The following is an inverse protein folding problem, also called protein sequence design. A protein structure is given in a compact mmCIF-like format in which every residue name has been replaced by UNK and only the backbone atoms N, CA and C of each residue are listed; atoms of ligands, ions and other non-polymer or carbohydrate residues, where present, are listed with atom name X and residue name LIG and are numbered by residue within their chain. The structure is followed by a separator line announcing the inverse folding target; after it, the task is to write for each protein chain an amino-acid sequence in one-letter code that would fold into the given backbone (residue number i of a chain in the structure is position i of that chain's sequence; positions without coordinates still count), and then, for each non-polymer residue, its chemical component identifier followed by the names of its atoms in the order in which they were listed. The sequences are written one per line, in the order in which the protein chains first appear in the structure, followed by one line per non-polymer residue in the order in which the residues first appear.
data_IF_479884138899
#
_entry.id   IF_479884138899
#
_cell.length_a   1.000
_cell.length_b   1.000
_cell.length_c   1.000
_cell.angle_alpha   90.00
_cell.angle_beta   90.00
_cell.angle_gamma   90.00
#
_symmetry.space_group_name_H-M   'P 1'
#
loop_
_entity.id
_entity.type
_entity.pdbx_description
1 polymer ?
#
# COMPACT_ATOMS: atom_id res chain seq x y z
N UNK A 1 19.46 2.78 12.83
CA UNK A 1 20.28 2.84 11.65
C UNK A 1 19.82 2.25 10.57
N UNK A 2 18.36 2.36 9.67
CA UNK A 2 17.64 1.86 8.68
C UNK A 2 18.74 1.65 7.66
N UNK A 3 20.24 1.54 7.68
CA UNK A 3 21.53 1.34 6.51
C UNK A 3 20.84 0.40 5.33
N UNK A 4 21.04 1.46 4.42
CA UNK A 4 21.08 0.42 2.96
C UNK A 4 19.64 0.51 2.00
N UNK A 5 18.59 1.27 2.68
CA UNK A 5 16.89 1.06 1.77
C UNK A 5 17.27 1.97 0.45
N UNK A 6 16.93 1.33 -0.38
CA UNK A 6 16.85 2.39 -1.79
C UNK A 6 15.49 2.44 -2.47
N UNK A 7 15.51 3.93 -2.46
CA UNK A 7 13.97 4.37 -2.86
C UNK A 7 14.33 5.02 -3.92
N UNK A 8 13.36 5.03 -5.02
CA UNK A 8 13.20 5.90 -6.02
C UNK A 8 12.20 6.75 -6.23
N UNK A 9 12.59 8.41 -6.77
CA UNK A 9 11.71 9.17 -6.66
C UNK A 9 11.40 9.50 -8.23
N UNK A 10 9.97 9.67 -8.67
CA UNK A 10 9.55 9.90 -10.32
C UNK A 10 8.73 10.79 -10.16
N UNK A 11 8.95 11.81 -10.78
CA UNK A 11 8.23 13.16 -10.37
C UNK A 11 9.01 13.91 -11.77
N UNK A 12 8.30 14.72 -12.68
CA UNK A 12 8.57 15.61 -13.57
C UNK A 12 8.70 16.87 -13.64
N UNK A 13 8.68 17.45 -11.58
CA UNK A 13 8.92 18.58 -11.42
C UNK A 13 10.45 17.92 -11.20
N UNK A 14 11.74 18.91 -11.23
CA UNK A 14 12.98 18.87 -11.19
C UNK A 14 12.96 19.58 -9.67
N UNK A 15 12.45 20.37 -9.45
CA UNK A 15 12.32 21.28 -7.84
C UNK A 15 11.82 20.27 -6.42
N UNK A 16 10.25 19.64 -6.75
CA UNK A 16 10.08 18.57 -6.09
C UNK A 16 11.01 17.07 -6.23
N UNK A 17 11.68 17.05 -7.12
CA UNK A 17 12.44 15.90 -7.05
C UNK A 17 14.13 15.92 -6.35
N UNK A 18 14.11 17.16 -6.72
CA UNK A 18 15.40 17.15 -5.96
C UNK A 18 15.47 17.72 -4.26
N UNK A 19 14.21 18.52 -4.39
CA UNK A 19 13.67 18.40 -2.63
C UNK A 19 14.11 17.32 -1.78
N UNK A 20 12.75 16.30 -2.57
CA UNK A 20 12.73 14.84 -1.69
C UNK A 20 14.17 13.92 -2.06
N UNK A 21 15.03 14.10 -2.72
CA UNK A 21 16.13 13.81 -2.86
C UNK A 21 17.09 14.22 -1.85
N UNK A 22 16.86 15.20 -1.50
CA UNK A 22 17.93 15.90 -0.38
C UNK A 22 17.51 15.49 0.59
N UNK A 23 15.93 15.82 1.30
CA UNK A 23 15.84 15.17 2.04
C UNK A 23 15.35 14.18 2.66
N UNK A 24 15.05 13.04 2.02
CA UNK A 24 15.25 11.71 2.33
C UNK A 24 16.76 11.23 2.15
N UNK A 25 17.84 11.51 1.64
CA UNK A 25 19.36 11.35 1.85
C UNK A 25 19.67 11.70 2.82
N UNK A 26 19.58 12.86 3.59
CA UNK A 26 19.89 13.53 4.84
C UNK A 26 19.22 12.31 5.63
N UNK A 27 18.22 11.68 5.60
CA UNK A 27 17.47 10.78 6.34
C UNK A 27 17.64 9.12 6.08
N UNK A 28 19.23 8.99 5.35
CA UNK A 28 19.71 7.71 5.66
C UNK A 28 19.47 6.71 4.37
N UNK A 29 19.02 7.08 3.73
CA UNK A 29 18.22 6.28 2.13
C UNK A 29 19.39 6.72 1.30
N UNK A 30 19.57 5.48 0.45
CA UNK A 30 19.62 5.59 -0.80
C UNK A 30 18.62 5.64 -1.81
N UNK A 31 18.87 6.85 -2.37
CA UNK A 31 17.72 7.51 -3.36
C UNK A 31 18.03 7.66 -4.83
N UNK A 32 17.01 7.14 -5.69
CA UNK A 32 17.84 7.36 -7.42
C UNK A 32 16.37 8.31 -7.71
N UNK A 33 16.63 9.08 -8.47
CA UNK A 33 15.11 9.63 -9.69
C UNK A 33 14.91 8.96 -11.17
N UNK A 34 13.75 9.64 -11.07
CA UNK A 34 13.57 9.45 -12.62
C UNK A 34 12.68 11.08 -12.78
N UNK A 35 12.57 11.51 -13.89
CA UNK A 35 12.08 12.39 -14.58
C UNK A 35 10.83 12.39 -15.20
N UNK A 36 10.38 11.10 -15.42
CA UNK A 36 8.95 10.60 -16.28
C UNK A 36 8.44 9.16 -15.71
N UNK A 37 7.32 8.54 -16.38
CA UNK A 37 6.76 7.66 -15.85
C UNK A 37 7.46 6.19 -16.73
N UNK A 38 8.09 6.35 -17.47
CA UNK A 38 8.87 5.57 -18.57
C UNK A 38 9.87 5.05 -18.32
N UNK A 39 10.26 5.86 -17.80
CA UNK A 39 11.72 5.53 -16.83
C UNK A 39 12.25 5.50 -15.50
N UNK A 40 10.84 5.90 -14.99
CA UNK A 40 10.66 5.36 -13.49
C UNK A 40 10.70 3.86 -13.71
N UNK A 41 9.43 3.29 -14.56
CA UNK A 41 9.13 1.95 -15.11
C UNK A 41 10.51 1.38 -15.01
N UNK A 42 11.07 1.78 -15.82
CA UNK A 42 12.37 0.85 -16.39
C UNK A 42 13.41 0.43 -15.24
N UNK A 43 13.45 1.84 -14.63
CA UNK A 43 14.67 1.59 -13.40
C UNK A 43 13.54 0.70 -12.94
N UNK A 44 12.47 0.57 -12.00
CA UNK A 44 11.66 -0.38 -11.43
C UNK A 44 11.89 -2.01 -11.76
N UNK A 45 12.04 -1.94 -13.11
CA UNK A 45 11.93 -3.29 -13.81
C UNK A 45 13.47 -4.11 -13.80
N UNK A 46 14.60 -3.25 -13.93
CA UNK A 46 15.96 -3.49 -13.61
C UNK A 46 16.62 -3.73 -12.77
N UNK A 47 16.11 -2.56 -11.16
CA UNK A 47 16.83 -2.98 -10.03
C UNK A 47 15.62 -2.91 -9.27
N UNK A 48 16.83 -3.09 -7.91
CA UNK A 48 15.69 -3.46 -6.58
C UNK A 48 15.82 -2.04 -5.86
N UNK A 49 14.23 -1.76 -5.58
CA UNK A 49 13.59 -0.80 -4.78
C UNK A 49 12.93 -1.14 -3.75
N UNK A 50 12.84 -0.84 -2.38
CA UNK A 50 12.62 -1.17 -1.32
C UNK A 50 11.23 -0.40 -1.45
N UNK A 51 11.18 0.94 -2.21
CA UNK A 51 10.02 2.57 -2.04
C UNK A 51 10.22 2.53 -3.08
N UNK A 52 8.76 2.82 -3.38
CA UNK A 52 9.08 4.25 -5.10
C UNK A 52 7.81 5.05 -4.37
N UNK A 53 8.66 6.24 -4.90
CA UNK A 53 7.72 7.61 -4.91
C UNK A 53 7.49 8.08 -6.04
N UNK A 54 5.87 8.53 -6.55
CA UNK A 54 5.85 8.10 -7.82
C UNK A 54 4.47 9.66 -7.83
N UNK A 55 4.85 10.44 -8.66
CA UNK A 55 3.91 11.44 -8.72
C UNK A 55 2.77 10.75 -10.01
N UNK A 56 1.44 11.66 -9.71
CA UNK A 56 0.70 11.12 -10.60
C UNK A 56 0.14 11.43 -11.97
N UNK A 57 0.82 13.13 -11.84
CA UNK A 57 0.28 14.15 -13.26
C UNK A 57 1.93 13.72 -13.81
N UNK A 58 2.38 12.92 -14.41
CA UNK A 58 3.62 13.14 -15.10
C UNK A 58 3.14 12.72 -16.80
N UNK A 59 3.71 13.62 -17.59
CA UNK A 59 3.43 13.73 -19.13
C UNK A 59 3.87 12.12 -19.77
N UNK A 60 3.53 11.60 -20.71
CA UNK A 60 3.81 10.35 -21.65
C UNK A 60 3.22 9.02 -20.90
N UNK A 61 3.47 8.98 -19.62
CA UNK A 61 2.88 7.50 -18.57
C UNK A 61 2.53 8.51 -17.27
N UNK A 62 1.51 8.28 -16.97
CA UNK A 62 1.17 8.99 -15.54
C UNK A 62 1.43 7.87 -14.76
N UNK A 63 1.20 7.92 -13.02
CA UNK A 63 1.87 7.07 -12.07
C UNK A 63 0.61 6.34 -11.67
N UNK A 64 -0.36 6.53 -11.99
CA UNK A 64 -1.17 5.18 -11.99
C UNK A 64 -0.84 4.08 -13.29
N UNK A 65 -0.40 4.36 -14.09
CA UNK A 65 -0.11 3.58 -15.38
C UNK A 65 1.28 3.30 -14.97
N UNK A 66 2.28 3.27 -14.60
CA UNK A 66 3.47 3.22 -14.20
C UNK A 66 3.44 2.42 -12.58
N UNK A 67 2.53 2.59 -11.39
CA UNK A 67 1.82 1.48 -10.66
C UNK A 67 1.05 0.16 -10.82
N UNK A 68 0.94 0.12 -11.65
CA UNK A 68 -0.09 -0.91 -12.74
C UNK A 68 0.48 -1.68 -13.03
N UNK A 69 1.56 -1.47 -14.26
CA UNK A 69 2.77 -2.17 -14.34
C UNK A 69 3.25 -2.73 -13.67
N UNK A 70 4.11 -2.01 -12.45
CA UNK A 70 4.90 -2.44 -11.33
C UNK A 70 3.84 -3.69 -11.26
N UNK A 71 3.03 -3.76 -10.48
CA UNK A 71 1.35 -4.77 -10.37
C UNK A 71 1.37 -6.28 -11.07
N UNK A 72 1.24 -5.65 -12.47
CA UNK A 72 1.28 -6.46 -13.38
C UNK A 72 3.05 -7.34 -13.45
N UNK A 73 3.75 -6.64 -13.33
CA UNK A 73 5.16 -7.15 -13.40
C UNK A 73 5.01 -8.08 -11.88
N UNK A 74 4.19 -8.71 -11.12
CA UNK A 74 3.64 -9.08 -9.80
C UNK A 74 5.19 -8.53 -8.67
N UNK A 75 5.46 -7.38 -8.70
CA UNK A 75 6.68 -6.89 -7.50
C UNK A 75 5.58 -5.98 -6.73
N UNK A 76 5.89 -6.56 -5.32
CA UNK A 76 5.36 -6.11 -4.06
C UNK A 76 5.80 -5.00 -3.22
N UNK A 77 6.54 -3.77 -4.32
CA UNK A 77 7.96 -2.98 -3.51
C UNK A 77 6.28 -2.12 -3.28
N UNK A 78 6.87 -1.55 -2.11
CA UNK A 78 5.32 -0.01 -1.94
C UNK A 78 5.53 0.87 -2.66
N UNK A 79 4.62 1.75 -3.22
CA UNK A 79 4.11 2.86 -3.25
C UNK A 79 3.82 3.37 -3.04
N UNK A 80 4.30 4.62 -2.73
CA UNK A 80 3.91 6.17 -2.14
C UNK A 80 3.22 7.12 -3.64
N UNK A 81 2.19 7.20 -3.96
CA UNK A 81 1.89 7.86 -5.03
C UNK A 81 1.75 9.86 -4.32
N UNK A 82 2.52 10.34 -4.88
CA UNK A 82 2.21 12.13 -4.84
C UNK A 82 0.84 12.58 -5.71
N UNK A 83 0.20 13.65 -5.47
CA UNK A 83 -1.11 13.63 -6.07
C UNK A 83 -1.50 15.26 -5.86
N UNK A 84 -2.02 15.66 -7.13
CA UNK A 84 -2.85 17.13 -6.62
C UNK A 84 -4.74 16.85 -6.09
N UNK A 85 -4.43 17.77 -5.64
CA UNK A 85 -6.03 17.81 -4.23
C UNK A 85 -7.07 17.71 -5.48
N UNK A 86 -7.77 17.06 -5.39
CA UNK A 86 -9.16 16.78 -6.30
C UNK A 86 -8.69 15.65 -7.58
N UNK A 87 -7.42 15.14 -7.27
CA UNK A 87 -7.32 13.61 -8.22
C UNK A 87 -7.67 12.58 -7.86
N UNK A 88 -7.55 12.32 -6.76
CA UNK A 88 -8.82 10.98 -5.64
C UNK A 88 -9.87 11.42 -6.03
N UNK A 89 -10.80 12.40 -6.17
CA UNK A 89 -12.51 12.49 -5.99
C UNK A 89 -12.75 12.11 -7.32
N UNK A 90 -12.00 12.43 -8.68
CA UNK A 90 -12.21 12.44 -9.99
C UNK A 90 -12.60 10.83 -10.41
N UNK A 91 -11.28 9.62 -9.43
CA UNK A 91 -11.22 8.89 -9.97
C UNK A 91 -11.66 7.38 -9.36
N UNK A 92 -12.91 6.96 -9.13
CA UNK A 92 -12.93 5.64 -8.91
C UNK A 92 -11.69 4.94 -9.90
N UNK A 93 -11.26 5.05 -10.31
CA UNK A 93 -10.57 4.56 -12.10
C UNK A 93 -9.06 4.62 -11.51
N UNK A 94 -8.28 5.27 -10.83
CA UNK A 94 -7.43 5.16 -10.24
C UNK A 94 -6.38 4.12 -8.57
N UNK A 95 -7.50 4.08 -8.33
CA UNK A 95 -7.49 3.30 -7.05
C UNK A 95 -7.55 1.70 -7.53
N UNK A 96 -7.38 1.27 -8.66
CA UNK A 96 -7.30 -0.18 -8.73
C UNK A 96 -5.66 -0.37 -9.22
N UNK A 97 -5.02 0.85 -9.54
CA UNK A 97 -3.76 0.41 -9.64
C UNK A 97 -2.59 -0.12 -8.54
N UNK A 98 -3.02 -0.38 -7.27
CA UNK A 98 -2.43 -0.63 -5.88
C UNK A 98 -1.34 -0.11 -5.71
N UNK A 99 -1.08 0.66 -5.51
CA UNK A 99 -0.84 1.95 -4.72
C UNK A 99 -0.93 1.75 -3.37
N UNK A 100 -0.15 1.71 -2.34
CA UNK A 100 -0.17 1.16 -0.94
C UNK A 100 -0.54 2.82 -0.44
N UNK A 101 -0.22 3.59 -0.43
CA UNK A 101 -0.29 5.40 0.34
C UNK A 101 -0.30 6.37 -0.87
N UNK A 102 -1.01 7.39 -0.87
CA UNK A 102 -1.21 8.73 -0.59
C UNK A 102 -0.92 9.95 0.10
N UNK A 103 -0.22 10.74 -1.02
CA UNK A 103 0.03 12.37 -0.38
C UNK A 103 -0.60 13.39 -1.18
N UNK A 104 -1.23 13.96 -0.67
CA UNK A 104 -1.85 15.26 -1.29
C UNK A 104 -0.56 16.64 -1.55
N UNK A 105 -0.58 16.83 -2.77
CA UNK A 105 0.44 18.39 -2.84
C UNK A 105 -0.46 19.59 -2.48
N UNK A 106 -0.08 20.55 -1.76
CA UNK A 106 1.43 20.68 -1.47
C UNK A 106 1.26 19.96 -0.40
N UNK A 107 2.56 19.45 0.02
CA UNK A 107 2.91 18.49 1.28
C UNK A 107 3.94 18.81 1.92
N UNK A 108 4.16 18.30 3.62
CA UNK A 108 5.14 18.64 3.89
C UNK A 108 6.25 17.15 4.12
N UNK A 109 7.72 17.61 3.65
CA UNK A 109 7.94 16.54 3.64
C UNK A 109 8.49 16.06 5.06
N UNK A 110 8.13 16.27 5.89
CA UNK A 110 8.54 15.62 7.71
C UNK A 110 6.97 14.33 6.96
N UNK A 111 6.36 14.93 6.80
CA UNK A 111 4.77 13.56 6.07
C UNK A 111 5.20 12.50 5.30
N UNK A 112 6.00 13.12 4.18
CA UNK A 112 6.72 11.72 2.98
C UNK A 112 7.44 10.95 4.08
N UNK A 113 8.69 11.77 4.88
CA UNK A 113 9.04 10.94 5.76
C UNK A 113 8.43 9.97 6.45
N UNK A 114 7.27 10.71 7.18
CA UNK A 114 6.54 9.62 7.98
C UNK A 114 6.10 8.30 7.16
N UNK A 115 5.95 8.94 6.09
CA UNK A 115 5.22 7.92 5.52
C UNK A 115 6.07 6.62 4.63
N UNK A 116 7.64 7.36 4.47
CA UNK A 116 8.36 6.41 4.06
C UNK A 116 8.68 5.63 4.95
N UNK A 117 8.68 5.77 6.21
CA UNK A 117 9.06 5.06 7.70
C UNK A 117 8.02 4.05 7.44
N UNK A 118 7.08 4.40 7.96
CA UNK A 118 5.78 3.30 8.04
C UNK A 118 5.67 1.76 6.81
N UNK A 119 5.93 2.61 5.35
CA UNK A 119 5.85 1.74 4.60
C UNK A 119 6.87 0.95 4.04
N UNK A 120 8.23 1.37 4.81
CA UNK A 120 9.60 0.69 4.99
C UNK A 120 9.65 -0.70 5.53
N UNK A 121 8.75 -0.05 7.03
CA UNK A 121 8.57 -0.79 8.11
C UNK A 121 7.77 -2.34 7.73
N UNK A 122 6.75 -2.38 6.71
CA UNK A 122 5.95 -3.67 6.23
C UNK A 122 6.96 -4.21 5.91
N UNK A 123 8.23 -4.04 5.05
CA UNK A 123 8.65 -4.84 4.30
C UNK A 123 9.84 -5.11 5.31
N UNK A 124 10.79 -4.88 6.34
CA UNK A 124 11.74 -6.02 7.17
C UNK A 124 10.71 -6.85 8.34
N UNK A 125 11.72 -7.85 7.65
CA UNK A 125 11.23 -9.07 9.30
C UNK A 125 11.27 -8.46 10.46
N UNK A 126 10.37 -8.18 11.25
CA UNK A 126 10.62 -7.35 12.39
C UNK A 126 11.28 -7.92 13.73
N UNK A 127 12.55 -6.89 13.95
CA UNK A 127 13.13 -7.67 15.01
C UNK A 127 12.57 -7.00 16.79
N UNK A 128 11.54 -7.31 16.38
CA UNK A 128 10.13 -6.93 18.31
C UNK A 128 9.07 -7.40 16.90
N UNK A 129 8.46 -8.07 18.45
CA UNK A 129 7.22 -9.31 18.17
C UNK A 129 5.89 -8.85 17.69
N UNK A 130 5.74 -8.51 16.86
CA UNK A 130 4.47 -7.97 16.62
C UNK A 130 3.57 -8.96 14.76
N UNK A 131 4.92 -9.55 14.30
CA UNK A 131 4.27 -10.56 13.59
C UNK A 131 5.65 -11.71 13.23
N UNK A 132 5.16 -12.52 13.91
CA UNK A 132 5.60 -13.92 13.83
C UNK A 132 5.38 -14.46 12.20
N UNK A 133 6.76 -14.77 11.76
CA UNK A 133 6.77 -15.19 10.66
C UNK A 133 5.89 -16.53 10.37
N UNK A 134 5.12 -16.63 11.36
CA UNK A 134 4.12 -17.79 11.25
C UNK A 134 2.81 -17.46 10.46
N UNK A 135 2.68 -18.74 9.71
CA UNK A 135 1.33 -18.56 9.21
C UNK A 135 -0.05 -18.51 9.92
N UNK A 136 -0.21 -17.35 9.92
CA UNK A 136 -1.91 -17.03 10.59
C UNK A 136 -2.87 -17.64 10.14
N UNK A 137 -3.96 -18.89 10.80
CA UNK A 137 -4.66 -19.27 10.34
C UNK A 137 -5.80 -19.07 10.73
N UNK A 138 -7.44 -18.43 9.87
CA UNK A 138 -8.35 -17.90 10.56
C UNK A 138 -9.79 -18.46 9.35
N UNK A 139 -10.75 -19.36 10.52
CA UNK A 139 -11.19 -20.06 9.36
C UNK A 139 -10.55 -20.88 8.10
N UNK A 140 -11.24 -21.00 7.06
CA UNK A 140 -10.58 -21.25 5.94
C UNK A 140 -9.80 -20.18 4.71
N UNK A 141 -9.36 -19.28 5.38
CA UNK A 141 -8.24 -18.28 5.12
C UNK A 141 -6.69 -18.51 5.70
N UNK A 142 -5.77 -18.49 4.91
CA UNK A 142 -4.38 -18.69 5.37
C UNK A 142 -3.44 -17.57 5.03
N UNK A 143 -2.90 -17.13 5.76
CA UNK A 143 -1.73 -16.11 5.21
C UNK A 143 -0.27 -16.27 5.88
N UNK A 144 0.55 -15.73 4.62
CA UNK A 144 2.04 -15.80 4.54
C UNK A 144 2.70 -14.49 4.27
N UNK A 145 3.37 -14.35 5.47
CA UNK A 145 3.65 -13.00 5.23
C UNK A 145 5.06 -12.96 4.61
N UNK A 146 5.94 -13.96 4.38
CA UNK A 146 7.17 -13.59 3.98
C UNK A 146 6.71 -13.33 2.25
N UNK A 147 5.46 -13.81 2.11
CA UNK A 147 5.24 -14.13 0.38
C UNK A 147 4.20 -12.71 0.04
N UNK A 148 4.20 -11.92 1.09
CA UNK A 148 2.17 -11.60 0.88
C UNK A 148 1.31 -12.01 0.30
N UNK A 149 0.92 -13.38 0.50
CA UNK A 149 0.42 -14.04 -0.12
C UNK A 149 -1.00 -14.54 0.54
N UNK A 150 -1.71 -15.10 0.08
CA UNK A 150 -3.09 -15.79 1.25
C UNK A 150 -3.73 -16.78 0.08
N UNK A 151 -4.40 -17.92 0.86
CA UNK A 151 -4.60 -19.16 0.41
C UNK A 151 -6.39 -19.04 1.15
N UNK A 152 -7.32 -19.24 0.22
CA UNK A 152 -8.84 -19.04 0.14
C UNK A 152 -9.29 -19.86 -0.30
N UNK A 153 -10.18 -21.07 0.14
CA UNK A 153 -10.66 -22.25 -0.58
C UNK A 153 -9.41 -22.97 -1.68
N UNK A 154 -7.91 -23.03 -1.46
CA UNK A 154 -7.27 -23.84 -1.86
C UNK A 154 -6.40 -23.03 -3.55
N UNK A 155 -7.33 -21.33 -3.06
CA UNK A 155 -6.68 -20.54 -4.16
C UNK A 155 -5.89 -19.54 -3.60
N UNK A 156 -4.21 -19.81 -4.14
CA UNK A 156 -3.40 -18.94 -3.66
C UNK A 156 -3.41 -17.08 -4.61
N UNK A 157 -3.39 -16.24 -3.68
CA UNK A 157 -3.66 -14.76 -3.98
C UNK A 157 -2.62 -14.19 -3.58
N UNK A 158 -2.04 -13.13 -4.40
CA UNK A 158 -0.69 -12.32 -4.05
C UNK A 158 -1.60 -10.83 -3.84
N UNK A 159 -1.36 -10.27 -2.77
CA UNK A 159 -1.40 -9.08 -2.09
C UNK A 159 -0.50 -8.37 -2.63
N UNK A 160 -0.98 -6.53 -2.47
CA UNK A 160 0.09 -5.46 -2.11
C UNK A 160 0.53 -5.47 -0.95
N UNK A 161 0.99 -5.04 -0.18
CA UNK A 161 1.49 -5.13 0.99
C UNK A 161 0.40 -4.15 2.11
N UNK A 162 0.08 -2.92 1.36
CA UNK A 162 -1.36 -2.23 2.48
C UNK A 162 -2.33 -3.57 2.74
N UNK A 163 -2.98 -4.56 1.48
CA UNK A 163 -3.97 -5.42 1.44
C UNK A 163 -3.45 -6.80 2.39
N UNK A 164 -2.16 -6.49 2.39
CA UNK A 164 -1.92 -8.10 3.14
C UNK A 164 -2.06 -7.49 4.77
N UNK A 165 -1.84 -5.93 5.19
CA UNK A 165 -1.80 -5.77 6.11
C UNK A 165 -3.20 -5.50 6.86
N UNK A 166 -3.99 -4.77 6.13
CA UNK A 166 -5.20 -4.94 6.56
C UNK A 166 -6.12 -5.99 6.69
N UNK A 167 -5.53 -7.35 6.05
CA UNK A 167 -6.06 -8.91 5.95
C UNK A 167 -5.74 -9.70 7.10
N UNK A 168 -4.32 -8.98 7.21
CA UNK A 168 -3.58 -9.47 8.57
C UNK A 168 -4.04 -8.91 9.77
N UNK A 169 -4.30 -7.71 9.89
CA UNK A 169 -5.20 -7.13 11.47
C UNK A 169 -6.50 -7.68 11.47
N UNK A 170 -7.15 -7.84 10.35
CA UNK A 170 -8.59 -8.22 10.30
C UNK A 170 -8.78 -9.67 10.58
N UNK A 171 -7.73 -10.40 10.52
CA UNK A 171 -7.64 -11.95 10.82
C UNK A 171 -7.58 -12.02 12.84
N UNK A 172 -6.36 -11.44 13.03
CA UNK A 172 -5.94 -10.80 14.65
C UNK A 172 -7.44 -10.78 15.23
N UNK A 173 -8.69 -10.20 14.25
CA UNK A 173 -9.36 -9.99 15.42
C UNK A 173 -11.01 -10.80 14.82
N UNK A 174 -10.28 -11.94 14.12
CA UNK A 174 -11.61 -12.39 13.40
C UNK A 174 -13.06 -12.65 13.87
N UNK A 175 -13.45 -13.01 13.37
CA UNK A 175 -14.91 -12.71 13.73
C UNK A 175 -15.87 -11.40 14.33
N UNK A 176 -14.44 -10.84 15.33
CA UNK A 176 -14.90 -9.63 15.48
C UNK A 176 -14.94 -8.31 14.50
N UNK A 177 -15.80 -6.95 14.92
CA UNK A 177 -15.62 -5.79 13.96
C UNK A 177 -14.36 -4.86 14.20
N UNK A 178 -13.74 -4.46 13.55
CA UNK A 178 -12.74 -3.56 13.42
C UNK A 178 -12.58 -2.24 13.38
N UNK A 179 -12.48 -1.08 14.10
CA UNK A 179 -12.89 0.00 13.83
C UNK A 179 -12.24 0.91 12.71
N UNK A 180 -12.81 1.62 11.57
CA UNK A 180 -12.02 2.58 11.31
C UNK A 180 -10.40 3.03 11.39
N UNK A 181 -10.69 3.79 13.03
CA UNK A 181 -9.50 4.42 13.31
C UNK A 181 -8.57 3.47 13.99
N UNK A 182 -8.82 2.00 14.07
CA UNK A 182 -8.12 0.79 14.68
C UNK A 182 -7.07 0.37 13.63
N UNK A 183 -7.93 0.21 12.09
CA UNK A 183 -7.31 -0.02 10.91
C UNK A 183 -6.08 0.91 10.58
N UNK A 184 -6.70 2.16 10.65
CA UNK A 184 -5.79 3.29 10.03
C UNK A 184 -4.45 3.38 11.07
N UNK A 185 -4.54 3.19 12.61
CA UNK A 185 -3.83 3.06 13.48
C UNK A 185 -2.70 2.12 13.33
N UNK A 186 -3.30 0.76 13.10
CA UNK A 186 -2.26 -0.33 12.78
C UNK A 186 -1.79 -0.55 11.52
N UNK A 187 -2.42 0.02 10.33
CA UNK A 187 -2.02 -0.16 8.87
C UNK A 187 -1.04 1.29 8.89
N UNK A 188 -1.91 2.10 9.10
CA UNK A 188 -0.36 3.66 8.54
C UNK A 188 0.28 3.98 10.28
N UNK A 189 -0.53 4.02 11.23
CA UNK A 189 0.46 4.44 12.25
C UNK A 189 -0.29 5.81 12.49
N UNK A 190 -1.44 6.67 11.80
CA UNK A 190 -1.97 7.55 12.06
C UNK A 190 -3.23 7.41 11.99
N UNK A 191 -3.98 8.90 12.12
CA UNK A 191 -5.30 8.89 11.74
C UNK A 191 -5.52 10.23 11.34
N UNK A 192 -6.66 10.07 10.07
CA UNK A 192 -7.01 11.45 9.50
C UNK A 192 -8.17 11.19 8.69
N UNK A 193 -9.02 11.95 8.52
CA UNK A 193 -10.27 11.83 7.86
C UNK A 193 -10.47 11.88 6.29
N UNK A 194 -8.73 12.13 5.83
CA UNK A 194 -8.75 11.79 4.61
C UNK A 194 -7.93 10.38 3.71
N UNK A 195 -7.53 9.57 4.96
CA UNK A 195 -7.37 8.23 5.10
C UNK A 195 -7.84 7.02 5.08
N UNK A 196 -9.30 7.67 5.30
CA UNK A 196 -10.70 6.38 5.57
C UNK A 196 -10.79 6.16 3.68
N UNK A 197 -10.60 7.30 3.23
CA UNK A 197 -10.99 6.90 1.55
C UNK A 197 -10.10 5.56 0.90
N UNK A 198 -9.10 6.00 1.58
CA UNK A 198 -8.04 4.88 1.32
C UNK A 198 -8.03 3.81 2.13
N UNK A 199 -8.30 3.28 3.00
CA UNK A 199 -8.77 2.21 3.86
C UNK A 199 -9.81 1.54 3.00
N UNK A 200 -11.14 2.33 2.66
CA UNK A 200 -12.06 2.18 1.42
C UNK A 200 -11.64 1.32 0.35
N UNK A 201 -10.69 1.97 -0.53
CA UNK A 201 -9.98 1.32 -1.80
C UNK A 201 -9.62 0.45 -1.66
N UNK A 202 -8.54 0.09 -0.95
CA UNK A 202 -7.53 -0.97 -0.21
C UNK A 202 -8.55 -2.52 -0.02
N UNK A 203 -9.89 -2.14 0.91
CA UNK A 203 -10.64 -2.30 0.91
C UNK A 203 -11.43 -3.56 0.06
N UNK A 204 -11.74 -2.40 -1.14
CA UNK A 204 -12.44 -2.55 -2.57
C UNK A 204 -11.61 -3.29 -3.35
N UNK A 205 -10.07 -3.34 -3.03
CA UNK A 205 -8.88 -3.89 -3.85
C UNK A 205 -9.15 -5.58 -3.38
N UNK A 206 -9.00 -5.71 -2.07
CA UNK A 206 -8.61 -6.75 -1.40
C UNK A 206 -9.78 -7.43 -1.59
N UNK A 207 -11.45 -7.31 -1.87
CA UNK A 207 -12.81 -7.32 -2.23
C UNK A 207 -12.56 -8.17 -3.51
N UNK A 208 -12.19 -7.72 -4.36
CA UNK A 208 -11.76 -7.98 -6.03
C UNK A 208 -10.95 -9.05 -5.84
N UNK A 209 -10.03 -9.16 -4.79
CA UNK A 209 -9.18 -10.73 -4.86
C UNK A 209 -9.46 -11.81 -4.42
N UNK A 210 -10.33 -11.52 -3.27
CA UNK A 210 -10.55 -12.41 -2.03
C UNK A 210 -11.79 -13.12 -2.32
N UNK A 211 -12.80 -12.15 -2.62
CA UNK A 211 -14.20 -12.78 -2.54
C UNK A 211 -14.72 -13.29 -3.89
N UNK A 212 -15.60 -14.20 -3.98
CA UNK A 212 -16.50 -14.79 -5.05
C UNK A 212 -16.70 -13.55 -6.08
N UNK A 213 -17.75 -12.59 -5.77
CA UNK A 213 -18.52 -11.13 -5.77
C UNK A 213 -18.18 -10.07 -4.91
N UNK A 214 -17.40 -9.45 -4.92
CA UNK A 214 -17.04 -7.79 -4.57
C UNK A 214 -17.80 -6.89 -4.12
N UNK A 215 -19.28 -7.48 -4.69
CA UNK A 215 -20.47 -6.57 -4.48
C UNK A 215 -21.29 -7.36 -3.26
N UNK A 216 -21.30 -8.88 -3.58
CA UNK A 216 -21.30 -9.64 -2.39
C UNK A 216 -20.92 -9.89 -1.43
N UNK A 217 -19.96 -9.34 -0.60
CA UNK A 217 -18.94 -9.96 0.17
C UNK A 217 -19.24 -11.24 1.11
N UNK A 218 -18.34 -12.17 1.04
CA UNK A 218 -18.57 -13.30 2.31
C UNK A 218 -17.70 -13.47 3.07
N UNK A 219 -16.69 -12.78 3.08
CA UNK A 219 -15.61 -12.87 3.78
C UNK A 219 -15.61 -11.79 4.74
N UNK A 220 -15.57 -10.40 3.60
CA UNK A 220 -15.30 -9.02 4.16
C UNK A 220 -16.18 -7.87 4.52
N UNK A 221 -16.99 -8.29 5.41
CA UNK A 221 -18.33 -6.98 5.69
C UNK A 221 -17.57 -5.97 6.21
N UNK A 222 -18.74 -5.04 5.59
CA UNK A 222 -18.89 -3.51 6.34
C UNK A 222 -19.85 -3.83 7.39
N UNK A 223 -19.32 -3.27 8.71
CA UNK A 223 -19.82 -3.21 9.63
C UNK A 223 -21.03 -1.46 9.46
N UNK A 224 -21.53 -1.18 9.05
CA UNK A 224 -22.18 0.20 9.10
C UNK A 224 -21.74 1.17 10.59
N UNK A 225 -21.10 1.82 10.00
CA UNK A 225 -20.42 2.88 11.51
C UNK A 225 -19.81 2.20 12.29
N UNK A 226 -19.30 1.62 12.18
CA UNK A 226 -17.85 0.71 12.95
C UNK A 226 -16.97 0.73 11.91
N UNK A 227 -16.74 -0.41 10.98
CA UNK A 227 -15.76 -0.69 10.05
C UNK A 227 -15.54 -2.05 9.66
N UNK A 228 -15.07 -2.94 9.62
CA UNK A 228 -14.84 -4.03 9.50
C UNK A 228 -15.05 -5.16 9.85
N UNK A 229 -15.52 -6.30 9.33
CA UNK A 229 -15.28 -7.23 9.76
C UNK A 229 -14.79 -8.71 8.96
N UNK A 230 -14.13 -10.00 9.59
CA UNK A 230 -13.47 -10.40 8.61
C UNK A 230 -14.13 -12.05 9.47
N UNK A 231 -15.46 -13.17 8.58
CA UNK A 231 -15.59 -13.83 8.81
C UNK A 231 -15.33 -15.21 7.80
N UNK A 232 -15.53 -16.28 8.73
CA UNK A 232 -15.56 -17.47 7.71
C UNK A 232 -16.68 -18.07 6.69
N UNK A 233 -16.46 -18.55 5.58
CA UNK A 233 -17.15 -18.61 4.46
C UNK A 233 -18.51 -19.15 5.26
N UNK A 234 -19.82 -18.56 4.74
CA UNK A 234 -21.20 -18.85 4.86
C UNK A 234 -21.57 -19.29 6.28
N UNK A 235 -21.45 -18.17 7.27
CA UNK A 235 -22.50 -17.65 8.39
C UNK A 235 -22.82 -16.34 7.58
#
# INVERSE_FOLDING_TARGET
MENGKRILIVDDDDEIRELLEFDIAQSGYFVDTASNGKDGLNKVLNNSYDLVILDVMMPKMNGFDVCKNIRQAKLSIPVLMLTAKGTIDDKTVGFDCGADDYLVKPFDVQEVLLRIRVLLRRNQPQAEPSLSNEILSAGNIEIFPDTLECVIVNKKIKLTPTEFEILYCLMQHFNNAVTLATLLDEVWGYDSDEDVRMLRVHVGGLRNKIEPDSKKPQYLHTVTNVGYKLTPFGE
#
